data_IF_117139341154
#
_entry.id   IF_117139341154
#
_cell.length_a   1.000
_cell.length_b   1.000
_cell.length_c   1.000
_cell.angle_alpha   90.00
_cell.angle_beta   90.00
_cell.angle_gamma   90.00
#
_symmetry.space_group_name_H-M   'P 1'
#
loop_
_entity.id
_entity.type
_entity.pdbx_description
1 polymer ?
#
# COMPACT_ATOMS: atom_id res chain seq x y z
N UNK A 1 -34.93 -4.89 -3.82
CA UNK A 1 -34.53 -4.23 -2.69
C UNK A 1 -34.47 -4.14 -1.43
N UNK A 2 -35.56 -4.47 -1.00
CA UNK A 2 -36.05 -4.45 0.38
C UNK A 2 -34.85 -5.86 1.22
N UNK A 3 -34.87 -7.54 0.13
CA UNK A 3 -34.15 -8.36 0.96
C UNK A 3 -32.68 -8.38 1.14
N UNK A 4 -31.75 -7.48 0.01
CA UNK A 4 -30.48 -7.30 0.36
C UNK A 4 -30.33 -6.37 1.63
N UNK A 5 -30.82 -5.18 1.52
CA UNK A 5 -30.51 -4.37 2.88
C UNK A 5 -31.28 -5.26 3.83
N UNK A 6 -31.81 -5.92 4.00
CA UNK A 6 -32.70 -6.90 5.52
C UNK A 6 -31.15 -7.52 5.83
N UNK A 7 -30.82 -8.20 4.57
CA UNK A 7 -29.67 -9.23 4.98
C UNK A 7 -27.95 -9.18 5.18
N UNK A 8 -28.26 -7.53 4.44
CA UNK A 8 -26.81 -6.79 5.14
C UNK A 8 -26.52 -6.43 6.81
N UNK A 9 -28.11 -5.64 7.15
CA UNK A 9 -28.38 -5.25 8.54
C UNK A 9 -27.79 -6.15 9.44
N UNK A 10 -28.75 -7.75 9.18
CA UNK A 10 -28.56 -8.47 9.89
C UNK A 10 -27.62 -9.47 9.67
N UNK A 11 -26.41 -9.31 8.77
CA UNK A 11 -24.94 -9.79 8.97
C UNK A 11 -23.81 -8.55 9.67
N UNK A 12 -24.28 -7.29 9.78
CA UNK A 12 -23.98 -6.52 10.75
C UNK A 12 -24.06 -6.76 12.35
N UNK A 13 -26.05 -6.95 12.53
CA UNK A 13 -26.04 -7.78 13.87
C UNK A 13 -25.40 -8.79 14.20
N UNK A 14 -24.74 -9.76 13.34
CA UNK A 14 -23.78 -10.80 13.66
C UNK A 14 -22.76 -10.56 14.03
N UNK A 15 -22.10 -9.69 12.98
CA UNK A 15 -20.70 -8.98 13.34
C UNK A 15 -20.73 -8.03 14.87
N UNK A 16 -21.81 -7.35 15.25
CA UNK A 16 -21.93 -6.77 16.68
C UNK A 16 -21.55 -7.96 17.29
N UNK A 17 -22.78 -9.08 17.49
CA UNK A 17 -23.19 -10.11 18.62
C UNK A 17 -21.55 -10.77 19.08
N UNK A 18 -20.45 -10.96 17.37
CA UNK A 18 -19.44 -11.55 17.57
C UNK A 18 -18.47 -10.73 18.29
N UNK A 19 -18.52 -9.33 18.24
CA UNK A 19 -17.84 -8.46 18.75
C UNK A 19 -18.02 -8.40 20.35
N UNK A 20 -19.34 -8.43 20.71
CA UNK A 20 -20.11 -8.38 22.15
C UNK A 20 -19.42 -9.64 22.83
N UNK A 21 -19.80 -10.64 22.57
CA UNK A 21 -19.04 -12.14 22.78
C UNK A 21 -17.48 -12.33 22.96
N UNK A 22 -16.82 -11.69 22.16
CA UNK A 22 -15.46 -11.82 22.48
C UNK A 22 -15.08 -10.86 23.37
N UNK A 23 -15.83 -9.67 24.10
CA UNK A 23 -15.27 -8.59 24.57
C UNK A 23 -15.39 -9.07 26.52
N UNK A 24 -16.49 -10.08 26.40
CA UNK A 24 -17.48 -9.98 27.80
C UNK A 24 -17.31 -11.99 27.70
N UNK A 25 -16.34 -12.58 26.97
CA UNK A 25 -16.19 -14.04 26.79
C UNK A 25 -17.24 -14.85 27.13
N UNK A 26 -18.58 -14.84 26.56
CA UNK A 26 -19.58 -15.33 26.57
C UNK A 26 -19.67 -16.06 25.53
N UNK A 27 -19.92 -17.85 25.90
CA UNK A 27 -20.66 -18.71 25.26
C UNK A 27 -21.55 -18.30 24.33
N UNK A 28 -21.01 -19.30 23.43
CA UNK A 28 -20.05 -20.03 22.69
C UNK A 28 -19.27 -19.34 22.21
N UNK A 29 -17.85 -19.03 22.26
CA UNK A 29 -16.99 -18.20 22.26
C UNK A 29 -16.96 -18.26 20.43
N UNK A 30 -17.26 -17.02 19.54
CA UNK A 30 -17.29 -16.58 18.25
C UNK A 30 -15.92 -17.87 17.69
N UNK A 31 -15.56 -18.18 16.66
CA UNK A 31 -14.58 -18.92 15.64
C UNK A 31 -14.48 -18.08 14.88
N UNK A 32 -12.91 -18.05 14.33
CA UNK A 32 -12.45 -17.06 13.11
C UNK A 32 -13.51 -17.59 12.12
N UNK A 33 -13.27 -18.70 11.78
CA UNK A 33 -14.10 -19.41 11.07
C UNK A 33 -15.37 -18.37 10.29
N UNK A 34 -16.46 -18.42 11.15
CA UNK A 34 -17.70 -18.34 11.50
C UNK A 34 -17.61 -16.35 10.75
N UNK A 35 -16.96 -15.78 11.55
CA UNK A 35 -16.39 -14.57 11.46
C UNK A 35 -15.66 -14.48 9.99
N UNK A 36 -15.25 -15.17 9.27
CA UNK A 36 -14.58 -14.99 7.92
C UNK A 36 -15.89 -14.83 7.00
N UNK A 37 -16.69 -16.02 7.08
CA UNK A 37 -17.77 -16.43 6.32
C UNK A 37 -18.91 -15.20 6.20
N UNK A 38 -18.51 -14.41 7.61
CA UNK A 38 -19.93 -13.41 7.25
C UNK A 38 -18.69 -12.00 6.80
N UNK A 39 -17.66 -12.30 6.65
CA UNK A 39 -16.54 -11.06 6.27
C UNK A 39 -16.67 -11.24 4.68
N UNK A 40 -16.80 -12.21 4.28
CA UNK A 40 -16.86 -13.28 2.62
C UNK A 40 -18.21 -12.46 2.23
N UNK A 41 -19.49 -12.64 3.41
CA UNK A 41 -20.42 -12.04 2.73
C UNK A 41 -20.87 -10.67 2.15
N UNK A 42 -19.88 -10.33 3.09
CA UNK A 42 -19.65 -8.62 2.74
C UNK A 42 -19.03 -7.88 1.47
N UNK A 43 -17.55 -9.05 1.61
CA UNK A 43 -16.61 -8.93 0.23
C UNK A 43 -17.32 -9.18 -0.85
N UNK A 44 -18.07 -10.16 -1.00
CA UNK A 44 -19.48 -10.55 -2.05
C UNK A 44 -20.18 -9.42 -2.16
N UNK A 45 -20.81 -9.05 -1.50
CA UNK A 45 -22.20 -8.23 -1.66
C UNK A 45 -21.34 -6.74 -2.21
N UNK A 46 -20.16 -6.16 -1.75
CA UNK A 46 -19.77 -5.08 -2.41
C UNK A 46 -19.28 -5.13 -3.63
N UNK A 47 -18.42 -6.18 -3.93
CA UNK A 47 -18.26 -6.53 -5.35
C UNK A 47 -19.61 -6.89 -6.17
N UNK A 48 -20.34 -7.31 -5.57
CA UNK A 48 -21.74 -7.16 -6.55
C UNK A 48 -22.14 -5.88 -6.66
N UNK A 49 -22.32 -4.78 -6.05
CA UNK A 49 -22.86 -3.93 -6.23
C UNK A 49 -21.97 -3.02 -6.39
N UNK A 50 -20.22 -3.12 -6.98
CA UNK A 50 -19.82 -2.12 -7.83
C UNK A 50 -19.52 -2.91 -9.34
N UNK A 51 -19.88 -4.03 -9.06
CA UNK A 51 -20.07 -4.83 -10.58
C UNK A 51 -21.09 -3.93 -11.51
N UNK A 52 -21.71 -3.51 -10.83
CA UNK A 52 -23.04 -2.17 -11.28
C UNK A 52 -23.36 -1.11 -11.62
N UNK A 53 -21.76 -0.42 -11.26
CA UNK A 53 -21.18 0.85 -11.25
C UNK A 53 -20.43 1.15 -12.43
N UNK A 54 -21.10 2.03 -13.61
CA UNK A 54 -19.98 2.41 -14.91
C UNK A 54 -19.41 3.27 -14.67
N UNK A 55 -18.92 4.25 -13.89
CA UNK A 55 -18.08 5.06 -13.33
C UNK A 55 -16.70 4.53 -12.84
N UNK A 56 -16.03 5.17 -12.67
CA UNK A 56 -14.86 4.63 -11.73
C UNK A 56 -14.41 5.05 -10.89
N UNK A 57 -14.97 4.17 -9.88
CA UNK A 57 -14.98 4.95 -8.51
C UNK A 57 -13.60 4.72 -7.85
N UNK A 58 -12.88 4.24 -8.22
CA UNK A 58 -11.05 4.04 -7.59
C UNK A 58 -10.07 5.09 -8.13
N UNK A 59 -10.63 5.84 -9.44
CA UNK A 59 -10.20 6.94 -10.04
C UNK A 59 -11.24 8.38 -8.95
N UNK A 60 -12.28 8.10 -8.77
CA UNK A 60 -12.79 8.98 -7.94
C UNK A 60 -12.11 9.19 -6.70
N UNK A 61 -11.93 8.10 -5.84
CA UNK A 61 -11.59 8.44 -4.90
C UNK A 61 -10.22 9.05 -4.54
N UNK A 62 -9.15 9.28 -5.21
CA UNK A 62 -8.22 10.49 -5.42
C UNK A 62 -8.45 12.13 -5.38
N UNK A 63 -9.60 12.11 -5.61
CA UNK A 63 -10.17 13.85 -5.49
C UNK A 63 -11.32 13.61 -4.10
N UNK A 64 -11.41 14.31 -3.44
CA UNK A 64 -11.97 14.81 -2.28
C UNK A 64 -13.77 15.56 -2.73
N UNK A 65 -13.42 16.27 -3.92
CA UNK A 65 -14.31 17.24 -4.62
C UNK A 65 -15.10 15.80 -5.54
N UNK A 66 -14.77 14.56 -5.57
CA UNK A 66 -16.08 13.70 -6.39
C UNK A 66 -16.79 12.71 -5.40
N UNK A 67 -16.08 13.01 -3.85
CA UNK A 67 -16.37 11.97 -2.85
C UNK A 67 -18.46 12.17 -2.91
N UNK A 68 -18.77 13.28 -2.76
CA UNK A 68 -20.44 13.25 -3.04
C UNK A 68 -20.97 12.49 -4.49
N UNK A 69 -20.04 12.80 -5.50
CA UNK A 69 -21.16 11.93 -6.97
C UNK A 69 -20.27 10.21 -6.99
N UNK A 70 -19.39 10.17 -6.01
CA UNK A 70 -19.19 8.67 -5.61
C UNK A 70 -19.93 7.87 -4.99
N UNK A 71 -20.37 8.80 -3.81
CA UNK A 71 -21.29 7.98 -3.12
C UNK A 71 -22.52 7.62 -3.53
N UNK A 72 -23.26 8.75 -4.06
CA UNK A 72 -24.54 8.64 -4.62
C UNK A 72 -24.46 7.11 -5.94
N UNK A 73 -23.52 6.79 -5.95
CA UNK A 73 -23.39 5.80 -7.12
C UNK A 73 -24.05 4.32 -6.56
N UNK A 74 -24.17 4.39 -4.74
CA UNK A 74 -24.31 2.81 -4.44
C UNK A 74 -25.54 3.07 -3.53
N UNK A 75 -26.14 1.73 -3.29
CA UNK A 75 -27.42 2.08 -2.59
C UNK A 75 -27.21 2.72 -1.27
N UNK A 76 -27.86 2.72 -0.40
CA UNK A 76 -27.83 3.34 0.93
C UNK A 76 -27.69 2.32 2.21
N UNK A 77 -26.63 1.78 1.98
CA UNK A 77 -26.19 0.54 2.81
C UNK A 77 -25.31 1.17 3.89
N UNK A 78 -25.18 0.78 5.27
CA UNK A 78 -24.28 1.23 6.72
C UNK A 78 -22.92 0.45 6.38
N UNK A 79 -22.49 1.38 5.30
CA UNK A 79 -20.95 1.04 4.76
C UNK A 79 -19.97 1.47 6.34
N UNK A 80 -20.64 2.55 6.26
CA UNK A 80 -19.54 3.37 7.95
C UNK A 80 -20.06 1.92 9.10
N UNK A 81 -20.90 1.86 9.25
CA UNK A 81 -21.06 0.69 10.56
C UNK A 81 -20.41 -0.83 10.10
N UNK A 82 -20.29 -0.90 9.17
CA UNK A 82 -19.66 -2.07 8.50
C UNK A 82 -18.03 -1.78 9.25
N UNK A 83 -17.44 -0.55 8.78
CA UNK A 83 -15.60 -0.55 9.11
C UNK A 83 -15.64 0.03 10.54
N UNK A 84 -16.81 1.00 10.76
CA UNK A 84 -16.99 0.24 12.92
C UNK A 84 -17.01 -0.75 13.37
N UNK A 85 -17.45 -2.18 12.70
CA UNK A 85 -17.33 -3.18 13.36
C UNK A 85 -16.17 -4.07 12.96
N UNK A 86 -15.57 -3.74 11.80
CA UNK A 86 -14.16 -4.31 11.80
C UNK A 86 -13.07 -3.83 13.10
N UNK A 87 -13.35 -2.67 12.69
CA UNK A 87 -12.29 -2.50 13.80
C UNK A 87 -12.30 -2.12 15.09
N UNK A 88 -13.76 -2.50 15.59
CA UNK A 88 -13.98 -2.88 17.05
C UNK A 88 -13.47 -4.50 16.99
N UNK A 89 -13.95 -5.49 15.94
CA UNK A 89 -13.39 -6.99 16.51
C UNK A 89 -11.88 -7.04 15.77
N UNK A 90 -11.17 -5.89 15.78
CA UNK A 90 -9.30 -6.47 15.03
C UNK A 90 -9.11 -5.72 16.49
N UNK A 91 -9.81 -4.91 17.40
CA UNK A 91 -9.02 -4.61 19.14
C UNK A 91 -9.05 -5.92 19.81
N UNK A 92 -10.54 -7.00 19.53
CA UNK A 92 -10.73 -7.84 20.09
C UNK A 92 -10.22 -9.13 19.34
N UNK A 93 -9.56 -9.79 18.45
CA UNK A 93 -9.58 -10.58 18.10
C UNK A 93 -8.61 -11.89 18.58
N UNK A 94 -7.26 -11.17 19.72
CA UNK A 94 -6.59 -11.80 20.22
C UNK A 94 -7.26 -12.99 20.94
N UNK A 95 -8.42 -12.70 21.48
CA UNK A 95 -9.16 -13.56 22.08
C UNK A 95 -10.05 -14.86 21.34
N UNK A 96 -9.86 -15.03 20.03
CA UNK A 96 -10.09 -16.02 19.05
C UNK A 96 -9.53 -17.04 18.96
N UNK A 97 -9.97 -18.02 19.44
CA UNK A 97 -8.92 -19.39 19.37
C UNK A 97 -8.84 -20.86 18.29
N UNK A 98 -9.72 -20.14 17.22
CA UNK A 98 -9.73 -21.25 16.28
C UNK A 98 -10.30 -20.40 14.98
N UNK A 99 -9.22 -20.66 14.07
CA UNK A 99 -9.64 -19.81 12.81
C UNK A 99 -9.51 -18.20 12.53
N UNK A 100 -8.69 -17.88 13.37
CA UNK A 100 -7.82 -16.54 13.22
C UNK A 100 -6.98 -16.33 12.22
N UNK A 101 -6.02 -17.24 11.47
CA UNK A 101 -5.57 -17.15 10.03
C UNK A 101 -6.92 -16.95 8.98
N UNK A 102 -8.31 -17.53 8.87
CA UNK A 102 -9.06 -17.34 7.69
C UNK A 102 -9.95 -16.26 8.14
N UNK A 103 -10.31 -15.85 8.92
CA UNK A 103 -10.52 -14.48 9.38
C UNK A 103 -9.75 -12.85 8.94
N UNK A 104 -8.14 -13.46 9.57
CA UNK A 104 -7.40 -12.14 9.04
C UNK A 104 -7.48 -12.17 7.74
N UNK A 105 -7.62 -13.22 6.72
CA UNK A 105 -7.34 -12.95 5.18
C UNK A 105 -8.84 -12.01 4.65
N UNK A 106 -9.65 -12.95 5.44
CA UNK A 106 -11.48 -12.74 5.14
C UNK A 106 -11.49 -10.73 5.40
N UNK A 107 -10.54 -10.27 6.61
CA UNK A 107 -11.03 -8.65 7.36
C UNK A 107 -9.73 -8.02 6.39
N UNK A 108 -8.91 -8.79 5.71
CA UNK A 108 -8.24 -7.67 5.12
C UNK A 108 -8.84 -7.29 3.28
N UNK A 109 -9.57 -8.20 2.72
CA UNK A 109 -9.93 -8.29 1.67
C UNK A 109 -11.19 -7.60 1.96
N UNK A 110 -12.49 -8.07 2.98
CA UNK A 110 -13.11 -6.82 3.04
C UNK A 110 -12.79 -5.59 3.59
N UNK A 111 -11.44 -5.05 4.19
CA UNK A 111 -11.70 -3.91 4.16
C UNK A 111 -11.13 -2.86 2.62
N UNK A 112 -10.37 -3.96 1.72
CA UNK A 112 -10.07 -3.18 0.36
C UNK A 112 -11.53 -3.61 -0.60
N UNK A 113 -12.10 -4.30 -0.66
CA UNK A 113 -13.77 -4.38 -0.93
C UNK A 113 -14.44 -3.23 -0.66
N UNK A 114 -14.63 -2.84 0.69
CA UNK A 114 -15.15 -1.79 1.42
C UNK A 114 -14.69 -0.17 0.90
N UNK A 115 -13.07 -0.39 0.98
CA UNK A 115 -12.90 1.42 0.29
C UNK A 115 -13.70 2.19 -0.69
N UNK A 116 -13.75 1.60 -1.61
CA UNK A 116 -14.94 2.77 -2.52
C UNK A 116 -16.17 3.48 -2.53
N UNK A 117 -16.42 2.67 -0.89
CA UNK A 117 -17.67 2.59 -0.01
C UNK A 117 -17.45 3.60 0.99
N UNK A 118 -16.31 4.46 0.93
CA UNK A 118 -15.55 4.82 2.45
C UNK A 118 -15.95 6.31 2.39
N UNK A 119 -16.34 7.34 3.20
CA UNK A 119 -16.07 8.67 3.38
C UNK A 119 -14.55 8.58 3.94
N UNK A 120 -14.72 10.34 3.33
CA UNK A 120 -13.02 10.94 3.46
C UNK A 120 -12.88 10.34 4.60
N UNK A 121 -13.48 10.62 5.81
CA UNK A 121 -12.96 10.25 7.27
C UNK A 121 -12.47 9.17 7.31
N UNK A 122 -13.07 8.09 6.67
CA UNK A 122 -12.61 6.70 7.30
C UNK A 122 -11.78 6.22 6.16
N UNK A 123 -11.74 6.49 5.15
CA UNK A 123 -10.84 6.35 3.82
C UNK A 123 -8.85 7.03 4.63
N UNK A 124 -8.97 8.17 5.50
CA UNK A 124 -7.69 8.69 5.59
C UNK A 124 -7.26 7.69 6.33
N UNK A 125 -8.01 6.99 7.19
CA UNK A 125 -7.63 6.47 8.48
C UNK A 125 -7.31 4.45 7.99
N UNK A 126 -8.00 3.88 6.18
CA UNK A 126 -7.68 3.09 6.19
C UNK A 126 -6.77 2.32 6.44
N UNK A 127 -5.61 3.40 5.43
CA UNK A 127 -4.17 2.32 5.44
C UNK A 127 -3.39 1.81 7.10
N UNK A 128 -3.79 2.80 8.20
CA UNK A 128 -3.49 2.93 9.67
C UNK A 128 -4.35 1.34 10.43
N UNK A 129 -5.66 1.32 10.14
CA UNK A 129 -5.90 0.29 10.68
C UNK A 129 -6.01 -0.90 9.71
N UNK A 130 -5.13 -0.84 8.39
CA UNK A 130 -4.66 -2.01 7.85
C UNK A 130 -3.19 -2.59 8.13
N UNK A 131 -2.15 -1.68 8.39
CA UNK A 131 -1.15 -1.73 8.70
C UNK A 131 -1.47 -2.24 10.46
N UNK A 132 -2.03 -1.47 11.48
CA UNK A 132 -2.59 -2.43 12.66
C UNK A 132 -2.80 -3.65 12.70
N UNK A 133 -3.19 -4.37 11.84
CA UNK A 133 -3.52 -5.73 11.64
C UNK A 133 -2.50 -6.42 12.11
N UNK A 134 -1.41 -5.53 11.54
CA UNK A 134 -0.05 -6.70 11.79
C UNK A 134 -0.05 -7.28 13.44
N UNK A 135 -0.24 -6.43 14.12
CA UNK A 135 0.08 -6.76 16.03
C UNK A 135 -0.78 -7.29 16.76
N UNK A 136 -1.66 -7.72 15.87
CA UNK A 136 -2.81 -8.72 16.45
C UNK A 136 -2.89 -10.46 15.44
N UNK A 137 -2.70 -10.01 14.03
CA UNK A 137 -3.11 -11.19 13.15
C UNK A 137 -1.65 -12.27 13.28
N UNK A 138 -1.60 -13.20 12.92
CA UNK A 138 -0.49 -14.33 12.97
C UNK A 138 -0.05 -13.99 12.11
N UNK A 139 1.57 -14.44 12.18
CA UNK A 139 2.61 -13.87 11.30
C UNK A 139 2.56 -14.61 9.75
N UNK A 140 2.16 -15.33 9.63
CA UNK A 140 1.86 -15.96 8.43
C UNK A 140 1.18 -15.30 7.05
N UNK A 141 0.17 -14.04 7.94
CA UNK A 141 -0.26 -13.11 6.91
C UNK A 141 0.44 -11.90 6.66
N UNK A 142 1.55 -11.04 7.64
CA UNK A 142 2.09 -10.41 7.04
C UNK A 142 2.08 -10.27 5.86
N UNK A 143 2.57 -10.93 4.91
CA UNK A 143 3.41 -10.57 3.56
C UNK A 143 1.49 -9.81 2.51
N UNK A 144 0.43 -10.90 3.24
CA UNK A 144 -0.72 -10.34 3.10
C UNK A 144 -1.07 -8.94 3.57
N UNK A 145 -0.93 -8.31 4.54
CA UNK A 145 -1.13 -7.06 5.24
C UNK A 145 -0.53 -5.90 4.44
N UNK A 146 1.15 -6.37 3.92
CA UNK A 146 2.11 -5.71 2.96
C UNK A 146 1.52 -5.55 1.88
N UNK A 147 1.04 -6.48 1.31
CA UNK A 147 0.48 -6.70 0.02
C UNK A 147 -0.98 -5.73 -0.05
N UNK A 148 -1.80 -5.80 1.15
CA UNK A 148 -2.94 -4.72 0.94
C UNK A 148 -2.91 -3.46 0.78
N UNK A 149 -1.73 -3.15 2.01
CA UNK A 149 -1.20 -1.83 1.94
C UNK A 149 -0.78 -1.31 0.70
N UNK A 150 0.18 -2.38 -0.34
CA UNK A 150 0.85 -1.73 -1.06
C UNK A 150 0.03 -1.36 -2.92
N UNK A 151 -0.34 -2.48 -2.31
CA UNK A 151 -1.38 -3.14 -3.95
C UNK A 151 -2.94 -2.16 -3.69
N UNK A 152 -3.63 -1.86 -2.72
CA UNK A 152 -4.80 -1.79 -2.92
C UNK A 152 -5.27 -0.55 -1.67
N UNK A 153 -4.72 -0.47 -0.98
CA UNK A 153 -4.79 0.87 -0.42
C UNK A 153 -3.92 2.14 -0.69
N UNK A 154 -3.13 1.86 0.08
CA UNK A 154 -2.14 3.23 0.03
C UNK A 154 -2.26 4.16 -1.85
N UNK A 155 -2.60 3.30 -2.48
CA UNK A 155 -1.90 3.94 -4.07
C UNK A 155 -3.34 4.52 -4.30
N UNK A 156 -4.27 4.91 -3.57
CA UNK A 156 -5.58 5.34 -3.18
C UNK A 156 -6.06 6.58 -2.53
N UNK A 157 -5.71 5.91 -1.62
CA UNK A 157 -5.68 6.93 -0.11
C UNK A 157 -4.36 7.87 0.25
N UNK A 158 -3.03 7.72 -0.05
CA UNK A 158 -2.27 8.76 0.15
C UNK A 158 -1.83 9.61 -0.70
N UNK A 159 -2.24 9.47 -2.20
CA UNK A 159 -2.21 10.20 -3.25
C UNK A 159 -3.57 11.35 -3.48
N UNK A 160 -4.67 11.15 -2.91
CA UNK A 160 -5.59 11.61 -2.92
C UNK A 160 -5.44 12.91 -2.23
N UNK A 161 -6.23 14.07 -3.24
CA UNK A 161 -6.02 15.53 -3.02
C UNK A 161 -7.78 16.18 -2.56
N UNK A 162 -7.17 16.85 -1.18
CA UNK A 162 -7.78 17.42 -0.90
C UNK A 162 -8.52 18.70 -0.98
N UNK A 163 -9.72 19.28 -0.44
CA UNK A 163 -10.78 20.41 -1.39
C UNK A 163 -9.72 21.32 -0.96
N UNK A 164 -8.68 21.69 -0.47
CA UNK A 164 -7.73 22.90 0.14
C UNK A 164 -6.26 22.52 -0.45
N UNK A 165 -6.36 21.43 -1.58
CA UNK A 165 -4.77 20.89 -2.23
C UNK A 165 -3.74 20.63 -0.61
N UNK A 166 -4.01 20.60 0.48
CA UNK A 166 -3.17 20.09 1.48
C UNK A 166 -3.01 18.60 1.64
N UNK A 167 -2.08 18.38 2.77
CA UNK A 167 -1.74 16.66 1.84
C UNK A 167 -2.84 15.76 3.43
N UNK A 168 -3.40 15.29 2.87
CA UNK A 168 -4.26 14.72 3.54
C UNK A 168 -3.88 13.66 4.46
N UNK A 169 -5.03 13.38 5.70
CA UNK A 169 -4.22 12.89 6.89
C UNK A 169 -3.89 11.29 6.49
N UNK A 170 -3.78 10.64 5.60
CA UNK A 170 -3.63 9.04 5.46
C UNK A 170 -2.25 10.04 4.83
N UNK A 171 -2.11 10.22 4.64
CA UNK A 171 -0.18 10.71 4.08
C UNK A 171 0.67 11.23 5.00
N UNK A 172 -0.33 11.66 5.90
CA UNK A 172 0.30 12.52 7.10
C UNK A 172 0.70 11.43 8.22
N UNK A 173 -0.11 9.97 8.20
CA UNK A 173 0.22 9.33 8.92
C UNK A 173 0.97 7.91 8.55
N UNK A 174 1.70 8.23 7.54
CA UNK A 174 2.84 7.10 7.21
C UNK A 174 3.79 6.96 8.01
N UNK A 175 4.45 7.48 8.73
CA UNK A 175 5.39 7.85 10.06
C UNK A 175 4.72 6.20 10.98
N UNK A 176 3.22 6.57 11.09
CA UNK A 176 2.86 5.41 11.92
C UNK A 176 2.46 4.13 11.22
N UNK A 177 2.26 3.96 10.05
CA UNK A 177 2.17 3.27 9.04
C UNK A 177 3.68 2.28 9.40
N UNK A 178 4.47 3.15 8.91
CA UNK A 178 6.08 2.84 8.75
C UNK A 178 6.46 1.73 10.26
N UNK A 179 5.97 2.63 11.14
CA UNK A 179 6.71 2.04 12.61
C UNK A 179 5.54 1.13 12.96
N UNK A 180 4.65 0.74 12.88
CA UNK A 180 3.27 -0.47 12.94
C UNK A 180 3.91 -1.96 12.59
N UNK A 181 4.31 -1.62 10.97
CA UNK A 181 5.32 -2.63 9.89
C UNK A 181 6.64 -2.96 10.79
N UNK A 182 7.33 -1.84 10.74
CA UNK A 182 8.73 -2.18 11.62
C UNK A 182 8.83 -2.82 12.54
N UNK A 183 7.88 -2.23 13.59
CA UNK A 183 7.86 -3.03 14.86
C UNK A 183 7.53 -4.76 14.85
N UNK A 184 6.69 -5.15 14.11
CA UNK A 184 5.53 -5.98 14.70
C UNK A 184 6.10 -7.52 13.27
N UNK A 185 7.10 -6.91 12.01
CA UNK A 185 7.61 -7.72 10.67
C UNK A 185 9.15 -7.65 11.15
N UNK A 186 9.37 -8.76 11.38
CA UNK A 186 11.16 -9.53 11.82
C UNK A 186 11.37 -9.82 10.24
N UNK A 187 10.60 -9.46 9.28
CA UNK A 187 10.80 -9.63 7.86
C UNK A 187 11.52 -8.40 6.95
N UNK A 188 12.83 -8.13 6.27
CA UNK A 188 13.18 -7.35 5.85
C UNK A 188 12.37 -6.86 4.64
N UNK A 189 12.19 -8.06 4.05
CA UNK A 189 11.50 -8.01 2.75
C UNK A 189 10.16 -7.04 2.68
N UNK A 190 9.08 -7.20 3.34
CA UNK A 190 7.81 -6.31 4.09
C UNK A 190 8.47 -5.02 4.02
N UNK A 191 9.80 -4.17 5.27
CA UNK A 191 10.02 -3.71 4.89
C UNK A 191 10.39 -2.42 4.19
N UNK A 192 11.05 -3.18 3.03
CA UNK A 192 11.52 -2.70 1.36
C UNK A 192 10.12 -2.41 0.60
N UNK A 193 9.13 -3.73 0.51
CA UNK A 193 7.98 -3.19 0.00
C UNK A 193 7.59 -2.51 0.44
N UNK A 194 7.01 -2.36 1.29
CA UNK A 194 6.24 -1.13 2.18
C UNK A 194 6.95 0.40 1.77
N UNK A 195 8.07 0.49 1.73
CA UNK A 195 9.29 1.44 1.91
C UNK A 195 9.29 2.12 0.33
N UNK A 196 9.34 1.21 -0.86
CA UNK A 196 9.29 1.66 -2.20
C UNK A 196 7.67 1.86 -2.86
N UNK A 197 7.16 1.12 -2.01
CA UNK A 197 5.88 1.53 -2.40
C UNK A 197 5.43 3.10 -1.95
N UNK A 198 5.83 3.52 -1.14
CA UNK A 198 5.40 4.53 -0.52
C UNK A 198 6.48 5.97 -1.14
N UNK A 199 7.98 5.39 -1.54
CA UNK A 199 8.48 5.93 -2.12
C UNK A 199 8.31 6.45 -4.08
N UNK A 200 7.29 5.52 -4.40
CA UNK A 200 6.22 5.61 -5.53
C UNK A 200 5.40 6.48 -5.90
N UNK A 201 4.57 6.41 -4.56
CA UNK A 201 3.26 7.47 -4.19
C UNK A 201 3.29 8.87 -3.45
N UNK A 202 4.28 9.16 -2.40
CA UNK A 202 4.52 10.47 -2.43
C UNK A 202 5.93 11.13 -2.39
N UNK A 203 6.16 12.11 -2.27
CA UNK A 203 7.54 12.74 -2.04
C UNK A 203 7.73 12.68 -0.18
N UNK A 204 9.16 13.03 0.13
CA UNK A 204 9.37 13.43 1.17
C UNK A 204 8.78 12.34 2.34
N UNK A 205 9.26 11.03 1.47
CA UNK A 205 8.95 9.38 2.43
C UNK A 205 10.22 9.67 3.73
N UNK A 206 11.34 10.26 3.27
CA UNK A 206 12.68 10.48 4.17
C UNK A 206 12.35 11.21 5.24
N UNK A 207 11.60 12.02 5.19
CA UNK A 207 11.13 12.80 6.75
C UNK A 207 10.32 11.97 7.53
N UNK A 208 9.21 11.44 6.85
CA UNK A 208 8.28 9.98 7.50
C UNK A 208 9.63 8.89 8.59
N UNK A 209 10.52 8.64 7.95
CA UNK A 209 11.73 7.51 8.07
C UNK A 209 12.67 8.23 9.34
N UNK A 210 12.71 9.84 8.97
CA UNK A 210 13.68 10.61 9.79
C UNK A 210 12.59 10.54 11.49
N UNK A 211 11.31 10.77 11.38
CA UNK A 211 10.30 10.72 11.89
C UNK A 211 10.21 9.59 13.22
N UNK A 212 10.13 8.17 12.39
CA UNK A 212 10.43 6.92 13.23
C UNK A 212 11.91 6.48 13.94
N UNK A 213 12.87 6.95 13.29
CA UNK A 213 14.09 6.87 13.57
C UNK A 213 13.77 7.77 15.15
N UNK A 214 13.55 9.10 15.02
CA UNK A 214 13.84 9.77 16.16
C UNK A 214 12.49 9.32 17.19
N UNK A 215 11.61 8.90 17.23
CA UNK A 215 10.33 8.48 18.12
C UNK A 215 9.52 7.40 17.99
N UNK A 216 10.22 6.30 16.97
CA UNK A 216 9.80 4.90 17.21
C UNK A 216 10.40 4.18 18.30
N UNK A 217 9.62 3.10 17.82
CA UNK A 217 10.06 1.62 19.38
C UNK A 217 11.53 1.53 18.54
N UNK A 218 12.30 1.03 19.64
CA UNK A 218 13.70 0.44 19.72
C UNK A 218 13.70 -0.52 17.93
N UNK A 219 12.84 -1.76 17.60
CA UNK A 219 12.72 -2.44 16.62
C UNK A 219 12.33 -1.91 15.70
N UNK A 220 11.52 -0.74 15.57
CA UNK A 220 11.08 0.24 14.05
C UNK A 220 12.34 1.03 14.00
N UNK A 221 13.09 1.76 15.15
CA UNK A 221 14.12 2.57 14.92
C UNK A 221 15.48 2.07 14.17
N UNK A 222 15.54 0.77 14.76
CA UNK A 222 16.28 -0.12 14.09
C UNK A 222 16.28 -0.47 12.46
N UNK A 223 14.98 -0.64 12.03
CA UNK A 223 15.07 -1.18 10.52
C UNK A 223 14.80 0.02 9.85
N UNK A 224 14.05 1.47 10.26
CA UNK A 224 14.00 2.63 10.23
C UNK A 224 15.73 3.31 9.36
N UNK A 225 16.53 3.30 10.32
CA UNK A 225 17.67 3.52 9.96
C UNK A 225 18.37 2.91 9.47
N UNK A 226 18.74 1.32 9.33
CA UNK A 226 19.16 0.68 7.87
C UNK A 226 18.64 1.07 6.85
N UNK A 227 17.02 1.29 6.80
CA UNK A 227 16.67 1.65 4.97
C UNK A 227 16.78 2.72 4.57
N UNK A 228 16.88 3.50 5.89
CA UNK A 228 17.74 5.47 5.69
C UNK A 228 19.08 5.05 5.28
N UNK A 229 19.77 4.90 5.52
CA UNK A 229 21.21 4.76 5.22
C UNK A 229 21.35 3.70 3.56
N UNK A 230 20.52 2.59 3.26
CA UNK A 230 20.19 2.00 2.19
C UNK A 230 19.58 2.83 1.06
N UNK A 231 18.64 3.20 1.33
CA UNK A 231 18.29 4.50 0.00
C UNK A 231 18.69 5.68 -0.20
N UNK A 232 19.17 6.32 1.02
CA UNK A 232 20.16 7.07 0.93
C UNK A 232 21.19 7.02 1.35
N UNK A 233 22.15 6.51 0.75
CA UNK A 233 23.79 6.05 1.19
C UNK A 233 24.61 7.39 1.12
N UNK A 234 24.61 8.74 0.40
CA UNK A 234 24.60 9.77 0.75
C UNK A 234 24.73 10.66 2.00
N UNK A 235 23.88 9.88 2.90
CA UNK A 235 23.48 10.69 4.25
C UNK A 235 24.73 9.87 5.20
N UNK A 236 25.68 9.03 4.45
CA UNK A 236 26.61 8.59 5.41
C UNK A 236 28.29 8.23 4.45
N UNK A 237 29.14 9.10 4.19
CA UNK A 237 30.18 8.71 3.34
C UNK A 237 31.02 7.39 3.43
N UNK A 238 30.92 7.20 5.02
CA UNK A 238 32.32 6.77 5.73
C UNK A 238 31.46 6.16 6.33
N UNK A 239 30.79 4.93 6.18
CA UNK A 239 29.99 4.08 6.66
C UNK A 239 30.82 2.62 6.32
N UNK A 240 32.12 1.88 6.70
CA UNK A 240 33.08 1.06 6.88
C UNK A 240 32.30 -0.45 5.89
N UNK A 241 32.49 -0.63 4.86
CA UNK A 241 31.76 -2.04 4.49
C UNK A 241 30.63 -2.23 4.39
N UNK A 242 30.00 -1.41 3.08
CA UNK A 242 28.77 -1.51 2.83
C UNK A 242 28.17 -2.58 2.04
N UNK A 243 29.01 -3.73 1.74
CA UNK A 243 28.69 -5.17 1.51
C UNK A 243 27.79 -5.93 2.44
N UNK A 244 27.83 -5.75 3.72
CA UNK A 244 26.98 -6.14 4.20
C UNK A 244 25.40 -5.47 4.55
N UNK A 245 25.20 -4.94 4.46
CA UNK A 245 23.81 -3.68 4.14
C UNK A 245 23.01 -3.99 2.84
N UNK A 246 23.93 -4.34 1.73
CA UNK A 246 23.56 -3.76 0.41
C UNK A 246 22.96 -5.50 0.05
N UNK A 247 23.52 -6.25 0.69
CA UNK A 247 23.19 -8.13 0.08
C UNK A 247 22.49 -8.70 0.33
N UNK A 248 21.33 -8.63 1.61
CA UNK A 248 20.17 -9.03 1.97
C UNK A 248 18.99 -8.78 2.13
N UNK A 249 18.94 -7.68 0.84
CA UNK A 249 17.03 -7.20 1.11
C UNK A 249 16.36 -7.71 -0.21
N UNK A 250 17.42 -8.42 -1.32
CA UNK A 250 16.65 -8.58 -2.44
C UNK A 250 16.23 -10.12 -2.55
N UNK A 251 17.08 -10.89 -1.75
CA UNK A 251 16.76 -12.22 -2.04
C UNK A 251 15.06 -12.57 -1.36
N UNK A 252 14.90 -12.16 -0.46
CA UNK A 252 13.68 -13.01 0.04
C UNK A 252 12.35 -11.91 -0.21
N UNK A 253 12.64 -11.21 -1.12
CA UNK A 253 10.94 -10.21 -2.06
C UNK A 253 10.62 -10.96 -2.83
N UNK A 254 9.44 -11.94 -2.03
CA UNK A 254 8.38 -12.46 -2.85
C UNK A 254 7.92 -11.84 -3.98
N UNK A 255 7.92 -11.77 -5.11
CA UNK A 255 6.78 -11.08 -6.55
C UNK A 255 5.60 -10.97 -6.30
N UNK A 256 5.03 -10.02 -6.53
CA UNK A 256 3.13 -9.98 -6.20
C UNK A 256 2.40 -10.65 -7.26
N UNK A 257 2.31 -11.74 -7.24
CA UNK A 257 1.68 -12.57 -8.78
C UNK A 257 0.23 -12.57 -8.96
N UNK A 258 0.31 -12.67 -10.37
CA UNK A 258 -1.10 -12.81 -10.82
C UNK A 258 -1.93 -13.01 -10.35
N UNK A 259 -3.17 -12.39 -9.95
CA UNK A 259 -4.38 -12.48 -9.77
C UNK A 259 -5.94 -12.82 -10.18
N UNK A 260 -5.77 -13.31 -11.83
CA UNK A 260 -6.51 -13.80 -12.54
C UNK A 260 -6.83 -15.37 -11.93
N UNK A 261 -8.16 -15.62 -12.26
CA UNK A 261 -8.68 -16.82 -11.33
C UNK A 261 -8.49 -18.20 -11.95
N UNK A 262 -8.06 -17.64 -13.55
CA UNK A 262 -8.06 -18.65 -14.30
C UNK A 262 -6.75 -18.73 -15.22
N UNK A 263 -5.40 -18.03 -14.52
CA UNK A 263 -4.16 -17.64 -14.55
C UNK A 263 -3.50 -19.19 -14.89
N UNK A 264 -2.88 -19.56 -15.98
CA UNK A 264 -2.34 -20.88 -16.30
C UNK A 264 -1.17 -21.17 -15.89
N UNK A 265 -0.53 -20.56 -15.14
CA UNK A 265 0.30 -19.91 -14.31
C UNK A 265 0.60 -19.02 -13.01
N UNK A 266 -0.87 -20.01 -12.21
CA UNK A 266 -1.29 -19.43 -11.17
C UNK A 266 -0.66 -19.62 -9.68
N UNK A 267 -0.09 -18.70 -9.21
CA UNK A 267 0.87 -18.52 -8.21
C UNK A 267 2.43 -19.05 -8.00
N UNK A 268 2.44 -18.59 -9.28
CA UNK A 268 3.79 -18.53 -10.20
C UNK A 268 4.19 -17.32 -10.87
N UNK A 269 3.29 -17.16 -11.90
CA UNK A 269 3.81 -15.99 -12.52
C UNK A 269 3.41 -14.81 -11.85
N UNK A 270 4.99 -13.98 -12.07
CA UNK A 270 5.04 -12.30 -11.71
C UNK A 270 3.59 -11.47 -12.05
N UNK A 271 3.10 -10.51 -11.54
CA UNK A 271 2.56 -9.48 -12.04
C UNK A 271 3.14 -8.32 -12.70
N UNK A 272 2.98 -7.93 -14.09
CA UNK A 272 4.06 -7.01 -14.77
C UNK A 272 2.81 -6.05 -15.19
N UNK A 273 1.94 -6.50 -15.14
CA UNK A 273 0.23 -5.09 -15.37
C UNK A 273 -0.39 -4.99 -14.05
N UNK A 274 -1.45 -3.68 -14.44
CA UNK A 274 -2.41 -3.81 -13.30
C UNK A 274 -2.98 -3.12 -14.01
N UNK A 275 -4.80 -2.98 -13.75
CA UNK A 275 -5.84 -2.61 -14.62
C UNK A 275 -6.76 -2.32 -13.61
N UNK A 276 -7.21 -1.37 -13.69
CA UNK A 276 -7.78 -0.09 -12.65
C UNK A 276 -9.39 -0.02 -13.03
N UNK A 277 -9.76 -0.67 -13.59
CA UNK A 277 -11.32 -1.01 -14.31
C UNK A 277 -11.76 -2.19 -13.13
N UNK A 278 -12.82 -1.77 -12.31
CA UNK A 278 -13.00 -2.62 -11.40
C UNK A 278 -14.13 -4.05 -11.73
N UNK A 279 -15.21 -3.37 -13.03
CA UNK A 279 -15.46 -4.47 -13.72
C UNK A 279 -14.73 -5.82 -14.41
N UNK A 280 -13.74 -5.27 -15.04
CA UNK A 280 -12.73 -6.22 -15.33
C UNK A 280 -11.92 -6.97 -14.70
N UNK A 281 -11.90 -6.36 -13.62
CA UNK A 281 -11.59 -6.97 -12.06
C UNK A 281 -12.37 -7.97 -11.84
N UNK A 282 -13.36 -7.71 -11.27
CA UNK A 282 -14.41 -8.65 -10.99
C UNK A 282 -14.90 -9.83 -11.62
N UNK A 283 -14.44 -9.73 -13.28
CA UNK A 283 -14.54 -10.26 -14.23
C UNK A 283 -14.12 -11.53 -14.31
N UNK A 284 -12.54 -11.29 -13.77
CA UNK A 284 -11.54 -12.41 -13.66
C UNK A 284 -10.99 -12.90 -12.54
N UNK A 285 -11.15 -12.01 -11.37
CA UNK A 285 -11.05 -12.21 -10.71
C UNK A 285 -12.38 -12.07 -9.37
N UNK A 286 -13.30 -13.11 -9.05
CA UNK A 286 -15.00 -12.76 -8.79
C UNK A 286 -14.61 -12.28 -7.06
N UNK A 287 -13.85 -12.83 -6.78
CA UNK A 287 -13.49 -12.63 -5.46
C UNK A 287 -12.81 -11.64 -4.93
N UNK A 288 -11.99 -11.04 -5.45
CA UNK A 288 -10.74 -10.71 -5.19
C UNK A 288 -11.15 -8.76 -4.94
N UNK A 289 -10.85 -7.72 -4.87
CA UNK A 289 -11.09 -6.12 -4.77
C UNK A 289 -10.42 -6.50 -6.18
N UNK A 290 -10.50 -5.27 -6.85
CA UNK A 290 -9.98 -4.28 -7.06
C UNK A 290 -9.17 -3.34 -6.90
N UNK A 291 -7.84 -3.03 -7.58
CA UNK A 291 -7.52 -3.02 -8.97
C UNK A 291 -7.11 -4.70 -9.28
N UNK A 292 -6.66 -5.27 -10.57
CA UNK A 292 -6.80 -6.46 -11.05
C UNK A 292 -5.31 -6.16 -11.93
N UNK A 293 -4.59 -7.20 -10.91
CA UNK A 293 -2.82 -7.48 -10.94
C UNK A 293 -2.85 -8.54 -11.52
N UNK A 294 -2.08 -8.37 -12.90
CA UNK A 294 -1.83 -9.60 -13.70
C UNK A 294 -0.39 -9.56 -14.34
N UNK A 295 0.42 -11.19 -14.52
CA UNK A 295 1.04 -11.42 -15.57
C UNK A 295 0.87 -10.55 -17.28
N UNK A 296 2.03 -10.58 -17.62
CA UNK A 296 2.24 -9.97 -19.34
C UNK A 296 1.12 -10.69 -20.14
N UNK A 297 0.88 -12.14 -20.37
CA UNK A 297 0.54 -12.67 -21.02
C UNK A 297 -1.23 -12.78 -20.49
N UNK A 298 -1.51 -12.89 -19.29
CA UNK A 298 -2.92 -12.52 -19.11
C UNK A 298 -3.28 -11.29 -19.10
N UNK A 299 -2.61 -10.02 -19.30
CA UNK A 299 -3.26 -8.90 -19.63
C UNK A 299 -3.51 -8.60 -21.19
N UNK A 300 -2.26 -9.24 -21.79
CA UNK A 300 -2.58 -9.00 -23.23
C UNK A 300 -3.61 -10.30 -23.84
N UNK A 301 -4.26 -11.15 -22.61
CA UNK A 301 -5.62 -11.92 -23.39
C UNK A 301 -7.11 -10.89 -23.12
N UNK A 302 -6.71 -10.36 -21.94
CA UNK A 302 -7.64 -9.87 -21.26
C UNK A 302 -8.05 -8.40 -22.38
N UNK A 303 -6.38 -7.92 -22.77
CA UNK A 303 -7.07 -6.68 -23.59
C UNK A 303 -7.22 -7.30 -25.09
N UNK A 304 -7.05 -8.42 -25.60
CA UNK A 304 -7.84 -8.96 -27.18
C UNK A 304 -9.17 -8.63 -27.26
N UNK A 305 -9.51 -9.35 -25.99
CA UNK A 305 -11.09 -9.56 -25.79
C UNK A 305 -11.74 -7.89 -25.37
N UNK A 306 -11.03 -7.34 -24.94
CA UNK A 306 -11.42 -6.01 -24.04
C UNK A 306 -10.45 -5.00 -24.57
N UNK A 307 -10.81 -4.33 -26.07
CA UNK A 307 -9.64 -3.61 -26.85
C UNK A 307 -9.13 -2.26 -25.80
N UNK A 308 -10.68 -1.63 -25.46
CA UNK A 308 -10.77 -0.32 -25.22
C UNK A 308 -10.58 -0.30 -23.47
N UNK A 309 -9.98 -1.40 -22.78
CA UNK A 309 -9.28 -1.31 -21.31
C UNK A 309 -7.66 -0.93 -21.30
N UNK A 310 -7.82 -0.44 -20.36
CA UNK A 310 -5.79 -0.41 -20.07
C UNK A 310 -5.49 -0.73 -19.00
N UNK A 311 -4.02 -0.91 -19.21
CA UNK A 311 -3.20 -2.20 -18.91
C UNK A 311 -1.94 -0.88 -18.44
N UNK A 312 -1.49 -1.21 -17.39
CA UNK A 312 -0.19 -0.21 -17.11
C UNK A 312 0.60 -0.86 -15.65
N UNK A 313 1.54 -0.68 -16.89
CA UNK A 313 3.16 -1.42 -15.98
C UNK A 313 2.99 -1.43 -14.21
N UNK A 314 3.75 -2.26 -13.71
CA UNK A 314 3.76 -2.29 -12.57
C UNK A 314 5.10 -2.24 -12.25
N UNK A 315 5.98 -1.20 -11.30
CA UNK A 315 7.30 -1.10 -11.14
C UNK A 315 8.14 -2.29 -10.17
N UNK A 316 8.88 -2.92 -10.79
CA UNK A 316 9.68 -4.03 -10.06
C UNK A 316 10.36 -3.81 -8.79
N UNK A 317 10.49 -4.00 -7.76
CA UNK A 317 11.31 -3.24 -6.72
C UNK A 317 12.65 -3.75 -6.79
N UNK A 318 13.29 -2.70 -6.20
CA UNK A 318 15.10 -2.24 -6.34
C UNK A 318 15.74 -3.47 -5.90
N UNK A 319 16.35 -4.00 -7.36
CA UNK A 319 17.20 -5.10 -7.03
C UNK A 319 18.72 -4.67 -6.13
N UNK A 320 19.05 -3.34 -6.51
CA UNK A 320 20.31 -2.80 -5.55
C UNK A 320 20.25 -1.61 -5.90
N UNK A 321 20.40 -0.46 -4.21
CA UNK A 321 20.96 0.93 -4.59
C UNK A 321 22.14 1.03 -5.37
N UNK A 322 22.19 1.61 -6.53
CA UNK A 322 23.53 2.24 -7.37
C UNK A 322 23.83 3.57 -6.70
N UNK A 323 25.22 3.22 -6.30
CA UNK A 323 25.78 4.66 -6.02
C UNK A 323 26.21 5.87 -7.53
N UNK A 324 26.04 5.33 -8.51
CA UNK A 324 26.47 5.39 -9.98
C UNK A 324 24.96 5.48 -10.54
N UNK A 325 25.32 6.82 -11.92
CA UNK A 325 23.82 7.14 -12.29
C UNK A 325 23.51 5.49 -13.10
N UNK A 326 22.42 5.61 -13.30
CA UNK A 326 22.00 4.12 -14.38
C UNK A 326 21.65 4.52 -15.35
N UNK A 327 21.47 5.56 -15.89
CA UNK A 327 21.42 5.89 -16.93
C UNK A 327 22.54 5.43 -17.69
N UNK A 328 22.19 4.32 -18.37
CA UNK A 328 23.23 3.50 -19.81
C UNK A 328 23.79 4.66 -20.41
N UNK A 329 23.22 6.04 -20.99
CA UNK A 329 23.42 6.84 -21.82
C UNK A 329 24.73 8.15 -20.93
N UNK A 330 24.52 7.88 -19.69
CA UNK A 330 25.32 8.79 -18.93
C UNK A 330 26.41 9.49 -19.74
N UNK A 331 26.36 10.98 -19.73
CA UNK A 331 27.74 11.49 -19.92
C UNK A 331 28.48 12.32 -19.26
N UNK A 332 27.55 12.30 -18.03
CA UNK A 332 28.34 13.04 -17.24
C UNK A 332 29.80 13.02 -16.18
N UNK A 333 31.01 13.80 -16.19
CA UNK A 333 32.04 13.44 -15.36
C UNK A 333 31.69 13.21 -14.25
N UNK A 334 30.88 13.94 -13.27
CA UNK A 334 30.25 13.36 -12.37
C UNK A 334 29.15 12.41 -12.14
N UNK A 335 29.58 10.71 -11.96
CA UNK A 335 28.44 10.21 -11.97
C UNK A 335 27.84 9.45 -10.98
N UNK A 336 27.97 10.40 -10.14
CA UNK A 336 27.67 9.99 -8.36
C UNK A 336 25.91 9.98 -8.64
N UNK A 337 25.23 9.02 -8.21
CA UNK A 337 23.79 8.96 -8.06
C UNK A 337 23.43 10.24 -7.11
N UNK A 338 22.25 11.00 -7.20
CA UNK A 338 21.74 11.87 -6.41
C UNK A 338 20.52 11.79 -6.42
N UNK A 339 19.77 11.01 -7.01
CA UNK A 339 18.32 10.92 -7.24
C UNK A 339 17.75 9.32 -7.67
N UNK A 340 16.62 8.70 -6.95
CA UNK A 340 16.05 7.88 -7.67
C UNK A 340 14.60 8.38 -7.96
N UNK A 341 14.23 8.05 -9.57
CA UNK A 341 12.68 8.21 -9.69
C UNK A 341 11.86 6.94 -9.55
N UNK A 342 10.70 7.01 -9.23
CA UNK A 342 9.88 5.84 -9.26
C UNK A 342 8.67 5.81 -10.41
N UNK A 343 8.99 7.19 -11.37
CA UNK A 343 7.93 7.36 -12.71
C UNK A 343 7.74 5.86 -13.02
N UNK A 344 7.02 5.27 -13.63
CA UNK A 344 6.96 4.29 -14.90
C UNK A 344 8.07 4.73 -16.23
N UNK A 345 7.33 5.80 -16.71
CA UNK A 345 8.36 6.55 -17.41
C UNK A 345 10.27 6.24 -17.36
N UNK A 346 10.48 6.61 -16.25
CA UNK A 346 11.90 6.45 -15.89
C UNK A 346 12.01 5.33 -15.71
N UNK A 347 11.44 4.26 -15.25
CA UNK A 347 11.81 3.20 -14.92
C UNK A 347 12.00 1.77 -15.94
N UNK A 348 10.65 2.21 -16.95
CA UNK A 348 10.67 2.16 -18.34
C UNK A 348 12.35 1.82 -19.33
N UNK A 349 13.15 2.66 -18.98
CA UNK A 349 15.26 2.45 -19.14
C UNK A 349 16.23 1.33 -17.89
N UNK A 350 15.23 1.31 -17.50
CA UNK A 350 15.73 0.20 -15.93
C UNK A 350 15.16 -1.19 -16.33
N UNK A 351 14.17 -1.87 -16.99
CA UNK A 351 13.35 -3.01 -16.96
C UNK A 351 12.32 -2.97 -15.99
N UNK A 352 12.02 -1.80 -15.31
CA UNK A 352 10.52 -1.41 -14.76
C UNK A 352 11.09 -0.99 -13.37
N UNK A 353 12.29 -1.45 -13.03
CA UNK A 353 12.97 -0.75 -11.72
C UNK A 353 13.20 0.08 -11.74
N UNK A 354 12.65 1.22 -10.22
CA UNK A 354 13.09 2.31 -9.97
C UNK A 354 14.67 2.64 -10.49
N UNK A 355 14.94 3.77 -11.00
CA UNK A 355 16.40 4.37 -11.58
C UNK A 355 16.70 5.35 -11.19
N UNK A 356 18.51 5.69 -10.76
CA UNK A 356 19.12 6.54 -10.36
C UNK A 356 19.53 7.01 -11.31
N UNK A 357 19.93 8.32 -10.57
CA UNK A 357 20.44 9.59 -11.75
C UNK A 357 21.40 10.78 -10.97
N UNK A 358 22.29 10.74 -11.49
CA UNK A 358 23.24 11.93 -11.39
C UNK A 358 22.28 13.27 -11.40
N UNK A 359 23.66 14.26 -11.13
CA UNK A 359 22.72 15.46 -11.24
C UNK A 359 22.48 16.26 -12.59
N UNK A 360 22.92 15.85 -13.78
CA UNK A 360 22.94 16.16 -15.23
C UNK A 360 21.70 15.04 -15.88
N UNK A 361 21.70 13.69 -15.21
CA UNK A 361 20.58 13.22 -15.81
C UNK A 361 19.27 13.01 -15.19
N UNK A 362 19.22 13.43 -13.91
CA UNK A 362 18.53 14.02 -13.27
C UNK A 362 17.96 15.08 -13.82
N UNK A 363 18.43 16.27 -14.24
CA UNK A 363 17.70 17.79 -14.73
C UNK A 363 17.61 17.61 -16.16
N UNK A 364 17.55 16.89 -16.65
CA UNK A 364 17.60 15.93 -18.40
C UNK A 364 16.08 15.36 -18.48
N UNK A 365 16.01 14.71 -17.27
CA UNK A 365 14.46 14.08 -17.25
C UNK A 365 13.63 14.99 -16.40
N UNK A 366 13.80 15.25 -15.68
CA UNK A 366 13.12 16.32 -14.89
C UNK A 366 13.30 17.94 -14.79
N UNK A 367 12.22 18.53 -15.59
CA UNK A 367 12.67 19.72 -16.13
C UNK A 367 10.78 20.42 -15.97
N UNK A 368 11.36 21.52 -16.58
CA UNK A 368 9.77 22.30 -17.06
C UNK A 368 8.97 21.89 -18.02
N UNK A 369 9.56 20.81 -19.07
CA UNK A 369 9.09 20.67 -20.26
C UNK A 369 9.01 19.24 -20.07
N UNK A 370 9.19 17.97 -19.30
CA UNK A 370 9.38 16.60 -18.56
C UNK A 370 9.73 15.93 -17.25
N UNK A 371 8.52 15.31 -16.95
CA UNK A 371 8.99 14.89 -15.10
C UNK A 371 8.30 15.69 -14.75
N UNK A 372 7.50 17.04 -14.62
CA UNK A 372 6.94 17.22 -13.48
C UNK A 372 6.07 16.68 -12.60
N UNK A 373 5.70 15.80 -13.13
CA UNK A 373 4.52 14.59 -12.38
C UNK A 373 5.09 14.13 -11.75
N UNK A 374 6.49 13.58 -12.22
CA UNK A 374 7.24 12.12 -11.39
C UNK A 374 7.45 12.19 -9.86
N UNK A 375 7.35 11.38 -9.14
CA UNK A 375 7.82 10.98 -8.14
C UNK A 375 9.30 10.71 -7.89
N UNK A 376 10.27 11.51 -7.39
CA UNK A 376 11.48 10.78 -7.19
C UNK A 376 11.87 11.74 -5.76
N UNK A 377 13.53 11.11 -4.97
CA UNK A 377 13.22 11.18 -4.18
C UNK A 377 15.58 11.53 -4.05
N UNK A 378 15.91 12.93 -3.47
CA UNK A 378 16.75 13.42 -4.11
C UNK A 378 17.79 13.18 -3.15
N UNK A 379 18.86 13.16 -2.46
CA UNK A 379 20.00 12.93 -1.65
C UNK A 379 19.81 14.22 -0.43
N UNK A 380 20.00 13.62 0.68
CA UNK A 380 19.37 14.75 1.53
C UNK A 380 20.51 16.00 1.32
N UNK A 381 19.62 17.40 1.81
CA UNK A 381 20.20 18.68 1.62
C UNK A 381 21.66 18.75 2.84
N UNK A 382 22.12 19.93 2.92
CA UNK A 382 22.48 20.34 4.46
C UNK A 382 21.51 20.52 5.41
N UNK A 383 21.71 20.20 6.97
CA UNK A 383 21.02 20.09 7.52
C UNK A 383 20.53 21.93 7.93
N UNK A 384 21.14 22.73 7.34
CA UNK A 384 20.51 24.36 7.38
C UNK A 384 19.84 24.44 6.39
N UNK A 385 19.44 23.85 5.40
CA UNK A 385 18.71 23.64 4.36
C UNK A 385 17.03 23.07 4.69
N UNK A 386 16.92 22.23 5.46
CA UNK A 386 15.94 21.41 5.93
C UNK A 386 14.70 22.30 6.38
N UNK A 387 13.49 21.69 6.36
CA UNK A 387 12.28 22.46 6.92
C UNK A 387 12.32 22.10 8.21
N UNK A 388 12.18 22.70 9.53
CA UNK A 388 11.87 23.14 10.91
C UNK A 388 11.70 21.57 11.05
N UNK A 389 11.00 21.08 10.86
CA UNK A 389 9.96 19.76 11.68
C UNK A 389 11.29 18.74 11.13
N UNK A 390 11.73 18.78 9.78
CA UNK A 390 12.64 17.62 9.31
C UNK A 390 14.04 17.82 10.39
N UNK A 391 14.82 19.26 10.40
CA UNK A 391 15.74 19.49 11.39
C UNK A 391 15.49 18.79 12.28
N UNK A 392 14.16 18.74 13.48
CA UNK A 392 14.08 18.78 15.21
C UNK A 392 13.79 16.84 14.56
N UNK A 393 13.15 16.27 13.68
CA UNK A 393 13.79 14.87 13.10
C UNK A 393 14.95 14.42 13.28
N UNK A 394 15.79 15.03 12.57
CA UNK A 394 16.79 14.52 12.43
C UNK A 394 17.79 14.75 13.61
N UNK A 395 18.07 16.02 14.46
CA UNK A 395 18.47 16.19 15.57
C UNK A 395 18.25 15.12 16.65
N UNK A 396 16.77 14.65 17.05
CA UNK A 396 16.29 13.69 17.57
C UNK A 396 16.55 12.17 17.70
N UNK A 397 17.15 12.33 16.34
CA UNK A 397 17.41 10.58 15.91
C UNK A 397 18.98 10.58 16.21
N UNK A 398 19.80 11.86 15.82
CA UNK A 398 21.37 11.50 16.82
C UNK A 398 21.35 11.55 18.08
N UNK A 399 20.14 12.32 19.09
CA UNK A 399 20.38 12.22 20.37
C UNK A 399 20.35 11.41 21.19
N UNK A 400 18.68 10.27 20.41
CA UNK A 400 18.33 9.24 21.51
C UNK A 400 18.47 7.81 20.71
#
# INVERSE_FOLDING_TARGET
MGTRSAAYTLKLTSLHDYYQRLLHGTQPIPSGLDMANTLKYFSQALLSLLKEVREMPLEMIKSQELDPERMILYPSLDYKQLYNALTQILDVVSYVHIGLAAFGQALLQCLACLMPFLEHDLLDNLPYLTASSISVLPVELHQEIVNHLCFYILPFTITRKTLDETENYASQSISAVIMMIFQYSSNPAHHCQLLECLMSLKSGVVKDLLCVVAYGTAPARASAAKLLFYYWPTFNQNLFDRRAVLMKFANDLAPFVCKRDSCPNAGNAEAGKVCYDHRISIKFAAELPAPLYLCIECANEIHREHPDQMFYDILHPMQQVSMVCENKNCRATDKSAISVCFSIECASYNGNHPIRYCQQCHNIRHNNRRGGDHIYHMALPHVSQMDPQTQTYLVQSIVR
#
